data_IF_272988536706
#
_entry.id   IF_272988536706
#
_cell.length_a   1.000
_cell.length_b   1.000
_cell.length_c   1.000
_cell.angle_alpha   90.00
_cell.angle_beta   90.00
_cell.angle_gamma   90.00
#
_symmetry.space_group_name_H-M   'P 1'
#
loop_
_entity.id
_entity.type
_entity.pdbx_description
1 polymer ?
#
# COMPACT_ATOMS: atom_id res chain seq x y z
N UNK A 1 -4.45 -32.65 68.96
CA UNK A 1 -5.72 -31.76 68.77
C UNK A 1 -5.39 -30.29 68.17
N UNK A 2 -6.21 -30.15 66.89
CA UNK A 2 -6.89 -30.64 65.51
C UNK A 2 -5.90 -29.53 64.86
N UNK A 3 -5.33 -30.17 63.41
CA UNK A 3 -4.94 -29.58 62.06
C UNK A 3 -6.28 -29.41 60.67
N UNK A 4 -6.38 -28.46 60.57
CA UNK A 4 -8.00 -28.52 59.72
C UNK A 4 -7.24 -28.57 58.31
N UNK A 5 -7.78 -29.70 57.78
CA UNK A 5 -7.69 -29.81 56.47
C UNK A 5 -7.25 -28.75 55.19
N UNK A 6 -6.81 -29.24 54.16
CA UNK A 6 -6.56 -28.57 53.01
C UNK A 6 -8.34 -28.25 52.60
N UNK A 7 -7.86 -27.33 52.00
CA UNK A 7 -9.55 -27.28 50.55
C UNK A 7 -8.58 -25.87 49.44
N UNK A 8 -8.16 -26.69 48.93
CA UNK A 8 -8.26 -26.30 47.41
C UNK A 8 -8.85 -25.60 46.97
N UNK A 9 -8.90 -23.87 46.86
CA UNK A 9 -9.19 -22.88 46.34
C UNK A 9 -8.57 -22.83 45.29
N UNK A 10 -7.82 -23.72 44.26
CA UNK A 10 -7.68 -23.25 43.10
C UNK A 10 -9.04 -23.27 41.97
N UNK A 11 -9.81 -22.14 41.77
CA UNK A 11 -11.02 -21.37 41.15
C UNK A 11 -10.70 -20.06 41.25
N UNK A 12 -10.67 -20.12 39.77
CA UNK A 12 -10.77 -18.70 38.43
C UNK A 12 -9.38 -17.73 38.65
N UNK A 13 -8.12 -18.57 37.88
CA UNK A 13 -7.50 -17.78 37.02
C UNK A 13 -8.72 -18.46 35.82
N UNK A 14 -9.96 -16.94 36.04
CA UNK A 14 -10.93 -16.19 35.01
C UNK A 14 -9.80 -15.88 33.89
N UNK A 15 -9.37 -16.62 33.01
CA UNK A 15 -9.14 -16.18 31.62
C UNK A 15 -9.98 -14.68 31.25
N UNK A 16 -8.95 -13.47 31.33
CA UNK A 16 -9.13 -12.21 31.05
C UNK A 16 -8.58 -12.64 29.31
N UNK A 17 -9.69 -13.29 28.81
CA UNK A 17 -9.63 -13.50 27.20
C UNK A 17 -10.87 -12.49 26.74
N UNK A 18 -10.90 -11.30 27.48
CA UNK A 18 -10.78 -10.08 26.38
C UNK A 18 -10.35 -10.03 25.14
N UNK A 19 -11.08 -10.35 24.08
CA UNK A 19 -10.37 -10.28 22.95
C UNK A 19 -10.77 -9.08 22.68
N UNK A 20 -9.81 -8.95 22.88
CA UNK A 20 -9.27 -6.92 21.98
C UNK A 20 -9.34 -7.20 20.47
N UNK A 21 -10.62 -7.51 19.56
CA UNK A 21 -10.40 -6.86 18.41
C UNK A 21 -9.51 -5.68 17.93
N UNK A 22 -8.19 -6.15 17.09
CA UNK A 22 -7.37 -5.05 16.97
C UNK A 22 -7.68 -4.75 15.76
N UNK A 23 -8.52 -3.35 15.59
CA UNK A 23 -9.31 -3.45 14.04
C UNK A 23 -8.04 -2.43 14.12
N UNK A 24 -7.01 -2.77 13.20
CA UNK A 24 -6.15 -2.09 12.27
C UNK A 24 -6.85 -1.16 11.29
N UNK A 25 -6.41 -0.19 11.51
CA UNK A 25 -6.72 0.97 10.34
C UNK A 25 -6.04 0.58 9.18
N UNK A 26 -7.10 0.18 8.24
CA UNK A 26 -6.99 0.08 6.84
C UNK A 26 -6.23 0.99 6.20
N UNK A 27 -5.10 1.36 5.76
CA UNK A 27 -4.52 2.32 5.27
C UNK A 27 -5.04 2.32 3.72
N UNK A 28 -5.70 3.07 3.30
CA UNK A 28 -6.32 2.87 2.04
C UNK A 28 -5.03 3.69 1.29
N UNK A 29 -4.13 3.07 -0.01
CA UNK A 29 -4.15 3.28 -1.05
C UNK A 29 -4.26 3.49 -2.23
N UNK A 30 -4.47 5.26 -2.51
CA UNK A 30 -5.29 5.79 -3.73
C UNK A 30 -4.39 5.34 -4.73
N UNK A 31 -4.89 4.67 -5.78
CA UNK A 31 -4.09 4.30 -7.04
C UNK A 31 -4.98 5.07 -8.60
N UNK A 32 -3.75 5.72 -8.84
CA UNK A 32 -3.86 6.79 -9.62
C UNK A 32 -3.66 6.32 -10.84
N UNK A 33 -4.19 6.00 -12.15
CA UNK A 33 -3.51 6.01 -13.66
C UNK A 33 -3.25 6.85 -14.25
N UNK A 34 -1.97 7.12 -15.10
CA UNK A 34 -1.85 8.19 -15.89
C UNK A 34 -1.17 7.56 -17.08
N UNK A 35 -2.11 7.92 -18.27
CA UNK A 35 -2.36 7.66 -19.20
C UNK A 35 -1.74 8.05 -20.19
N UNK A 36 -1.20 8.00 -21.82
CA UNK A 36 -0.83 8.76 -22.68
C UNK A 36 -0.57 8.19 -24.09
N UNK A 37 -0.11 8.97 -24.93
CA UNK A 37 0.58 8.47 -26.32
C UNK A 37 1.65 9.30 -26.65
N UNK A 38 2.46 8.54 -27.00
CA UNK A 38 3.66 9.10 -27.64
C UNK A 38 3.52 9.70 -29.60
N UNK A 39 3.61 10.61 -30.17
CA UNK A 39 4.07 10.84 -31.09
C UNK A 39 4.77 11.29 -31.89
N UNK A 40 5.09 11.46 -32.85
CA UNK A 40 6.01 12.17 -34.00
C UNK A 40 5.82 13.49 -34.13
N UNK A 41 5.99 14.47 -35.17
CA UNK A 41 5.50 15.66 -35.79
C UNK A 41 4.46 15.25 -36.44
N UNK A 42 4.52 14.17 -36.74
CA UNK A 42 3.68 13.83 -38.04
C UNK A 42 2.37 12.87 -37.39
N UNK A 43 2.18 12.90 -36.05
CA UNK A 43 1.33 12.73 -35.29
C UNK A 43 1.18 11.12 -35.53
N UNK A 44 2.15 10.60 -36.03
CA UNK A 44 2.56 8.88 -36.39
C UNK A 44 3.16 8.45 -34.20
N UNK A 45 2.61 7.17 -33.98
CA UNK A 45 2.78 6.86 -32.86
C UNK A 45 4.29 6.22 -32.85
N UNK A 46 4.99 6.58 -31.73
CA UNK A 46 6.33 6.12 -31.79
C UNK A 46 6.05 4.83 -30.58
N UNK A 47 6.61 3.07 -31.29
CA UNK A 47 6.36 2.24 -30.48
C UNK A 47 8.24 2.25 -30.04
N UNK A 48 7.87 1.64 -28.53
CA UNK A 48 9.26 1.42 -27.83
C UNK A 48 9.87 2.58 -27.32
N UNK A 49 9.39 3.56 -27.13
CA UNK A 49 9.73 4.74 -26.46
C UNK A 49 9.99 4.88 -25.22
N UNK A 50 10.79 5.17 -24.52
CA UNK A 50 10.87 4.84 -22.92
C UNK A 50 10.36 6.45 -22.54
N UNK A 51 9.18 6.14 -21.77
CA UNK A 51 9.01 7.45 -20.98
C UNK A 51 9.19 7.10 -19.41
N UNK A 52 9.73 8.23 -18.95
CA UNK A 52 10.70 8.23 -17.63
C UNK A 52 9.10 9.17 -16.65
N UNK A 53 9.15 8.93 -15.47
CA UNK A 53 8.36 9.90 -14.53
C UNK A 53 8.90 10.06 -13.31
N UNK A 54 9.30 11.49 -12.89
CA UNK A 54 9.48 11.84 -11.55
C UNK A 54 8.40 12.47 -10.82
N UNK A 55 8.12 11.61 -9.75
CA UNK A 55 7.32 12.11 -9.00
C UNK A 55 7.82 13.42 -8.48
N UNK A 56 6.86 14.28 -8.05
CA UNK A 56 7.46 15.76 -7.07
C UNK A 56 7.77 14.87 -5.56
N UNK A 57 9.09 15.32 -5.51
CA UNK A 57 9.68 15.23 -4.15
C UNK A 57 8.90 15.56 -2.48
N UNK A 58 8.36 14.18 -2.12
CA UNK A 58 7.44 14.75 -0.81
C UNK A 58 8.68 14.26 0.08
N UNK A 59 8.58 14.96 1.40
CA UNK A 59 9.59 14.69 2.66
C UNK A 59 9.49 13.06 2.87
N UNK A 60 8.66 12.65 2.50
CA UNK A 60 8.51 11.32 2.96
C UNK A 60 8.54 10.14 1.88
N UNK A 61 8.41 10.42 0.78
CA UNK A 61 8.76 9.41 -0.05
C UNK A 61 10.32 9.22 -0.89
N UNK A 62 11.27 7.97 -0.68
CA UNK A 62 11.99 8.18 -1.73
C UNK A 62 12.27 8.79 -3.40
N UNK A 63 12.58 9.76 -3.83
CA UNK A 63 12.54 9.53 -5.11
C UNK A 63 12.67 8.43 -6.06
N UNK A 64 11.81 7.96 -6.65
CA UNK A 64 11.98 6.79 -7.06
C UNK A 64 11.70 6.86 -8.68
N UNK A 65 11.84 7.03 -9.53
CA UNK A 65 11.55 6.98 -10.98
C UNK A 65 11.22 5.82 -11.90
N UNK A 66 9.91 6.27 -12.07
CA UNK A 66 9.20 5.17 -12.84
C UNK A 66 9.10 5.31 -14.46
N UNK A 67 9.58 4.20 -14.99
CA UNK A 67 9.63 3.84 -16.40
C UNK A 67 8.75 3.34 -17.39
N UNK A 68 8.30 3.38 -18.45
CA UNK A 68 7.53 2.25 -19.18
C UNK A 68 7.97 2.56 -20.52
N UNK A 69 7.24 1.38 -21.22
CA UNK A 69 7.89 1.41 -22.79
C UNK A 69 6.70 1.72 -23.29
N UNK A 70 6.30 2.82 -24.48
CA UNK A 70 5.18 2.84 -25.00
C UNK A 70 4.94 1.39 -25.86
N UNK A 71 3.67 0.79 -25.99
CA UNK A 71 3.24 -0.26 -27.11
C UNK A 71 3.31 0.15 -28.49
N UNK A 72 3.12 -0.58 -29.73
CA UNK A 72 2.80 -0.44 -31.23
C UNK A 72 1.61 0.89 -31.29
N UNK A 73 0.83 1.37 -30.94
CA UNK A 73 -0.13 2.43 -31.18
C UNK A 73 0.49 3.19 -30.24
N UNK A 74 1.99 3.48 -29.49
CA UNK A 74 2.53 4.35 -28.85
C UNK A 74 1.86 5.11 -27.67
N UNK A 75 0.97 4.25 -26.94
CA UNK A 75 0.13 4.06 -26.32
C UNK A 75 1.05 3.46 -24.42
N UNK A 76 0.79 4.24 -23.18
CA UNK A 76 1.34 4.03 -21.99
C UNK A 76 1.08 4.44 -21.07
N UNK A 77 0.71 3.60 -19.98
CA UNK A 77 0.46 3.64 -18.80
C UNK A 77 1.45 3.58 -17.47
N UNK A 78 1.07 4.72 -16.41
CA UNK A 78 1.66 4.62 -15.25
C UNK A 78 0.26 4.56 -14.55
N UNK A 79 1.06 3.47 -13.22
CA UNK A 79 0.53 3.41 -12.33
C UNK A 79 0.85 4.06 -10.64
N UNK A 80 0.47 5.09 -10.57
CA UNK A 80 1.06 6.07 -9.17
C UNK A 80 0.02 5.13 -8.14
N UNK A 81 0.95 5.24 -7.09
CA UNK A 81 0.70 5.03 -5.73
C UNK A 81 0.55 6.11 -4.91
N UNK A 82 -0.43 6.96 -4.33
CA UNK A 82 -1.03 7.78 -3.81
C UNK A 82 -1.10 7.50 -2.34
N UNK A 83 0.19 7.57 -1.29
CA UNK A 83 -0.44 7.76 0.06
C UNK A 83 -1.50 8.61 0.42
N UNK A 84 -2.83 8.55 0.97
CA UNK A 84 -3.62 9.33 0.66
C UNK A 84 -3.42 9.50 2.94
N UNK A 85 -3.13 10.78 3.31
CA UNK A 85 -3.40 11.41 4.02
C UNK A 85 -4.21 12.42 3.93
N UNK A 86 -5.37 12.62 3.91
CA UNK A 86 -6.65 14.41 4.03
C UNK A 86 -7.13 14.78 5.00
#
# INVERSE_FOLDING_TARGET
>A
MSYPRALYWSLGDLLFLTGALVILPSVAFGQVSLTGRVTDENNVPVAGARVFLRPASSPDSPISWLQTLSDPTGAFTFILQISGDY
#
